data_IF_052293187183
#
_entry.id   IF_052293187183
#
_cell.length_a   1.000
_cell.length_b   1.000
_cell.length_c   1.000
_cell.angle_alpha   90.00
_cell.angle_beta   90.00
_cell.angle_gamma   90.00
#
_symmetry.space_group_name_H-M   'P 1'
#
loop_
_entity.id
_entity.type
_entity.pdbx_description
1 polymer ?
#
# COMPACT_ATOMS: atom_id res chain seq x y z
N UNK A 1 -15.47 -1.94 20.31
CA UNK A 1 -15.43 -0.49 19.23
C UNK A 1 -14.00 -1.36 18.23
N UNK A 2 -14.35 -1.43 16.97
CA UNK A 2 -13.79 -2.04 16.17
C UNK A 2 -12.69 -1.22 15.71
N UNK A 3 -11.46 -2.02 15.79
CA UNK A 3 -10.11 -0.80 14.90
C UNK A 3 -9.18 -1.51 14.15
N UNK A 4 -8.54 -0.79 13.50
CA UNK A 4 -7.27 -1.46 12.77
C UNK A 4 -5.85 -1.37 13.38
N UNK A 5 -5.44 -2.76 13.64
CA UNK A 5 -4.03 -2.90 13.99
C UNK A 5 -2.65 -3.05 13.52
N UNK A 6 -2.96 -3.97 11.90
CA UNK A 6 -1.66 -4.10 11.82
C UNK A 6 -2.75 -4.47 9.99
N UNK A 7 -1.42 -3.55 9.20
CA UNK A 7 -1.81 -3.77 8.00
C UNK A 7 -0.67 -4.68 7.07
N UNK A 8 -0.51 -5.48 6.41
CA UNK A 8 0.85 -5.75 5.76
C UNK A 8 0.39 -5.96 4.16
N UNK A 9 1.45 -5.46 3.83
CA UNK A 9 1.58 -5.08 2.18
C UNK A 9 2.74 -5.99 1.79
N UNK A 10 2.67 -6.77 -0.04
CA UNK A 10 3.63 -6.91 -0.60
C UNK A 10 3.35 -6.84 -1.59
N UNK A 11 3.97 -6.71 -2.68
CA UNK A 11 4.17 -6.96 -4.10
C UNK A 11 2.93 -5.59 -4.97
N UNK A 12 2.86 -4.69 -3.98
CA UNK A 12 1.81 -3.62 -4.38
C UNK A 12 2.75 -2.15 -4.78
N UNK A 13 2.54 -1.84 -6.20
CA UNK A 13 3.42 -0.53 -6.37
C UNK A 13 4.74 -0.79 -5.78
N UNK A 14 5.58 0.37 -5.09
CA UNK A 14 6.78 0.51 -5.16
C UNK A 14 7.50 -0.59 -3.74
N UNK A 15 6.09 -1.69 -3.00
CA UNK A 15 6.13 -2.60 -1.88
C UNK A 15 6.67 -3.59 -3.05
N UNK A 16 7.81 -4.32 -2.39
CA UNK A 16 8.74 -5.36 -3.12
C UNK A 16 7.39 -6.50 -2.89
N UNK A 17 7.92 -7.11 -3.97
CA UNK A 17 7.02 -8.90 -4.41
C UNK A 17 7.60 -9.81 -3.19
N UNK A 18 8.84 -9.48 -2.78
CA UNK A 18 9.58 -10.75 -2.27
C UNK A 18 9.70 -10.07 -0.13
N UNK A 19 9.33 -9.38 -0.34
CA UNK A 19 9.52 -8.56 1.12
C UNK A 19 7.85 -8.64 1.49
N UNK A 20 7.76 -8.77 2.83
CA UNK A 20 6.44 -7.97 3.30
C UNK A 20 6.44 -7.11 4.30
N UNK A 21 6.28 -6.06 4.23
CA UNK A 21 5.83 -4.76 5.01
C UNK A 21 4.74 -4.87 5.63
N UNK A 22 5.18 -4.47 7.35
CA UNK A 22 4.17 -4.64 8.27
C UNK A 22 3.66 -3.32 8.70
N UNK A 23 2.90 -2.39 8.44
CA UNK A 23 2.05 -1.53 9.05
C UNK A 23 1.62 -1.15 10.31
N UNK A 24 1.96 -0.93 11.47
CA UNK A 24 1.25 -1.42 12.92
C UNK A 24 0.44 0.31 12.85
N UNK A 25 -0.80 0.36 13.61
CA UNK A 25 -1.49 1.38 13.73
C UNK A 25 -1.76 1.81 15.09
N UNK A 26 -1.60 2.85 15.50
CA UNK A 26 -1.87 3.48 16.65
C UNK A 26 -2.91 4.18 17.55
N UNK A 27 -3.46 4.04 17.98
CA UNK A 27 -4.25 4.71 18.75
C UNK A 27 -4.06 6.16 19.77
N UNK A 28 -4.29 7.07 19.72
CA UNK A 28 -5.44 7.72 18.66
C UNK A 28 -5.11 7.93 17.63
N UNK A 29 -4.17 8.25 16.68
CA UNK A 29 -3.54 8.82 15.56
C UNK A 29 -2.05 7.74 15.34
N UNK A 30 -1.95 7.59 14.40
CA UNK A 30 -1.16 6.96 13.02
C UNK A 30 -0.94 8.15 12.09
N UNK A 31 1.12 8.26 12.27
CA UNK A 31 1.25 9.25 11.20
C UNK A 31 2.44 8.32 10.51
N UNK A 32 1.91 8.89 8.96
CA UNK A 32 2.58 8.17 7.80
C UNK A 32 3.57 9.11 7.48
N UNK A 33 4.78 9.63 7.66
CA UNK A 33 5.80 9.96 6.92
C UNK A 33 6.74 9.63 5.72
N UNK A 34 7.29 10.50 4.76
CA UNK A 34 8.54 10.15 4.39
C UNK A 34 8.43 10.82 3.23
N UNK A 35 9.70 10.67 2.03
CA UNK A 35 9.75 11.43 1.08
C UNK A 35 8.41 11.26 -0.04
N UNK A 36 8.99 12.16 -0.90
CA UNK A 36 7.45 12.19 -2.29
C UNK A 36 8.43 10.91 -3.01
N UNK A 37 7.33 9.83 -3.16
CA UNK A 37 6.75 9.22 -4.17
C UNK A 37 7.45 7.67 -2.98
N UNK A 38 7.73 7.71 -1.63
CA UNK A 38 8.09 6.32 -0.91
C UNK A 38 6.73 5.42 -0.40
N UNK A 39 5.28 6.01 -0.87
CA UNK A 39 4.68 4.66 -0.90
C UNK A 39 3.68 4.87 0.41
N UNK A 40 3.38 6.50 0.75
CA UNK A 40 2.11 6.96 1.90
C UNK A 40 1.05 6.85 1.50
N UNK A 41 0.65 6.85 -0.14
CA UNK A 41 -0.40 7.20 -0.72
C UNK A 41 -0.70 5.19 -0.81
N UNK A 42 -0.04 5.00 -1.20
CA UNK A 42 -0.29 3.23 -1.80
C UNK A 42 -0.52 2.46 -0.09
N UNK A 43 -0.23 2.86 1.16
CA UNK A 43 -0.99 2.43 2.54
C UNK A 43 -2.57 2.76 2.11
N UNK A 44 -2.59 3.97 2.28
CA UNK A 44 -4.16 4.46 1.94
C UNK A 44 -5.21 3.58 1.00
N UNK A 45 -3.98 2.99 -0.25
CA UNK A 45 -5.27 2.76 -0.92
C UNK A 45 -4.88 1.04 -0.71
N UNK A 46 -4.10 0.23 -0.11
CA UNK A 46 -4.18 -1.09 0.29
C UNK A 46 -5.61 -1.16 1.53
N UNK A 47 -5.40 0.23 2.34
CA UNK A 47 -6.35 -0.14 3.73
C UNK A 47 -8.05 -0.02 3.10
N UNK A 48 -8.20 0.43 1.87
CA UNK A 48 -8.98 0.78 1.30
C UNK A 48 -9.56 -0.47 0.86
N UNK A 49 -8.42 -1.14 -0.21
CA UNK A 49 -8.72 -2.29 -0.97
C UNK A 49 -9.16 -3.44 -0.18
N UNK A 50 -8.49 -3.45 1.25
CA UNK A 50 -8.28 -4.73 2.61
C UNK A 50 -9.96 -4.58 2.79
N UNK A 51 -10.69 -3.34 2.94
CA UNK A 51 -11.85 -3.32 4.19
C UNK A 51 -12.74 -3.13 3.04
N UNK A 52 -12.92 -2.52 1.73
CA UNK A 52 -13.81 -2.56 0.57
C UNK A 52 -13.56 -3.75 -0.52
N UNK A 53 -13.06 -3.94 -0.65
CA UNK A 53 -12.79 -4.74 -2.36
C UNK A 53 -12.42 -3.63 -3.30
N UNK A 54 -12.36 -2.48 -3.09
CA UNK A 54 -12.42 -1.18 -3.62
C UNK A 54 -10.96 -0.85 -4.61
N UNK A 55 -10.73 -0.47 -5.97
CA UNK A 55 -9.56 -0.27 -6.28
C UNK A 55 -9.46 1.16 -6.33
N UNK A 56 -8.03 1.50 -6.27
CA UNK A 56 -7.72 3.13 -6.40
C UNK A 56 -8.01 3.76 -7.68
N UNK A 57 -8.67 4.72 -7.91
CA UNK A 57 -8.84 5.37 -8.91
C UNK A 57 -7.21 5.72 -10.32
N UNK A 58 -7.59 4.94 -11.17
CA UNK A 58 -6.43 5.07 -12.28
C UNK A 58 -5.88 3.77 -12.25
N UNK A 59 -6.40 2.68 -11.58
CA UNK A 59 -6.15 1.36 -11.51
C UNK A 59 -7.57 0.80 -12.54
N UNK A 60 -7.07 0.72 -13.96
CA UNK A 60 -7.44 -0.20 -14.66
C UNK A 60 -7.64 -1.42 -14.73
N UNK A 61 -8.02 -2.03 -14.30
CA UNK A 61 -8.25 -3.76 -13.85
C UNK A 61 -6.96 -4.16 -13.53
N UNK A 62 -6.47 -3.66 -12.79
CA UNK A 62 -5.83 -3.62 -11.42
C UNK A 62 -4.41 -3.17 -12.28
N UNK A 63 -3.99 -3.14 -13.40
CA UNK A 63 -2.47 -3.16 -13.82
C UNK A 63 -1.67 -1.66 -13.32
N UNK A 64 -2.34 -1.51 -13.00
CA UNK A 64 -1.28 -0.34 -12.15
C UNK A 64 -1.06 -0.23 -10.81
N UNK A 65 -1.54 -1.30 -10.06
CA UNK A 65 -1.36 -1.71 -8.65
C UNK A 65 -0.66 -2.86 -8.19
N UNK A 66 -0.50 -3.43 -9.05
CA UNK A 66 0.63 -4.83 -8.37
C UNK A 66 2.10 -4.21 -9.12
N UNK A 67 2.99 -4.98 -8.07
CA UNK A 67 4.55 -4.11 -8.52
C UNK A 67 4.98 -5.11 -10.09
N UNK A 68 4.91 -4.38 -10.72
CA UNK A 68 5.77 -4.46 -12.41
C UNK A 68 7.71 -4.86 -11.83
N UNK A 69 7.89 -5.59 -12.00
CA UNK A 69 9.09 -5.94 -12.22
C UNK A 69 9.98 -5.22 -13.32
N UNK A 70 9.31 -4.79 -14.38
CA UNK A 70 9.87 -3.85 -15.80
C UNK A 70 10.14 -2.41 -15.40
N UNK A 71 8.73 -1.83 -14.33
CA UNK A 71 9.32 -0.76 -13.96
C UNK A 71 10.67 -0.61 -12.92
N UNK A 72 10.59 -1.45 -12.00
CA UNK A 72 11.34 -1.70 -10.92
C UNK A 72 12.45 -1.93 -11.21
N UNK A 73 13.11 -2.28 -12.48
CA UNK A 73 14.66 -2.15 -12.92
C UNK A 73 15.03 -0.82 -13.46
N UNK A 74 14.56 -0.05 -13.52
CA UNK A 74 14.56 1.57 -13.83
C UNK A 74 14.76 2.48 -12.91
N UNK A 75 14.50 1.79 -11.72
CA UNK A 75 14.39 3.20 -10.53
C UNK A 75 15.81 2.84 -9.75
#
# INVERSE_FOLDING_TARGET
MSSIEKLSIRGIRSFSPNREEIIEFYHPLTVLLGDNGCGKTTVIECLKLACTGGLPPGARSGHSLVHDPKIAAYQ
#
